data_IF_142784355477
#
_entry.id   IF_142784355477
#
_cell.length_a   1.000
_cell.length_b   1.000
_cell.length_c   1.000
_cell.angle_alpha   90.00
_cell.angle_beta   90.00
_cell.angle_gamma   90.00
#
_symmetry.space_group_name_H-M   'P 1'
#
loop_
_entity.id
_entity.type
_entity.pdbx_description
1 polymer ?
#
# COMPACT_ATOMS: atom_id res chain seq x y z
N UNK A 1 17.46 -22.11 26.15
CA UNK A 1 17.19 -21.31 24.52
C UNK A 1 16.04 -20.18 24.53
N UNK A 2 16.13 -19.42 24.34
CA UNK A 2 15.22 -18.48 24.19
C UNK A 2 14.94 -18.47 22.71
N UNK A 3 13.49 -19.14 22.66
CA UNK A 3 12.90 -19.18 21.39
C UNK A 3 12.13 -18.36 20.85
N UNK A 4 13.07 -16.82 20.22
CA UNK A 4 12.52 -15.86 19.81
C UNK A 4 11.34 -16.65 18.74
N UNK A 5 10.46 -16.10 19.03
CA UNK A 5 8.64 -16.21 18.38
C UNK A 5 8.98 -15.04 17.49
N UNK A 6 9.74 -15.32 16.18
CA UNK A 6 9.35 -14.34 15.29
C UNK A 6 7.95 -13.95 15.20
N UNK A 7 7.62 -12.68 15.13
CA UNK A 7 6.55 -11.98 14.80
C UNK A 7 6.02 -12.61 13.44
N UNK A 8 4.77 -13.61 13.79
CA UNK A 8 4.15 -14.02 12.95
C UNK A 8 3.41 -12.84 11.83
N UNK A 9 4.41 -12.74 10.75
CA UNK A 9 4.24 -11.43 9.62
C UNK A 9 3.05 -12.10 9.66
N UNK A 10 1.35 -11.49 9.52
CA UNK A 10 0.48 -11.99 8.64
C UNK A 10 0.44 -10.99 7.32
N UNK A 11 0.38 -10.30 7.17
CA UNK A 11 0.67 -8.75 6.37
C UNK A 11 1.77 -8.62 5.42
N UNK A 12 2.31 -8.01 4.24
CA UNK A 12 2.46 -7.39 3.32
C UNK A 12 1.94 -6.10 3.17
N UNK A 13 2.91 -4.91 3.32
CA UNK A 13 2.05 -3.75 2.22
C UNK A 13 2.50 -3.00 1.52
N UNK A 14 2.28 -2.88 0.73
CA UNK A 14 2.89 -1.92 -0.48
C UNK A 14 2.40 -0.55 -0.51
N UNK A 15 3.03 0.30 -1.08
CA UNK A 15 2.55 1.48 -1.57
C UNK A 15 3.13 1.65 -2.68
N UNK A 16 1.74 1.57 -3.74
CA UNK A 16 2.44 1.89 -5.34
C UNK A 16 2.04 2.87 -5.76
N UNK A 17 3.05 3.76 -6.60
CA UNK A 17 2.62 5.05 -7.20
C UNK A 17 2.37 4.75 -8.64
N UNK A 18 1.66 5.32 -9.37
CA UNK A 18 2.06 5.46 -11.02
C UNK A 18 1.48 6.99 -11.50
N UNK A 19 2.29 7.13 -12.83
CA UNK A 19 1.62 7.84 -13.42
C UNK A 19 1.56 7.21 -14.52
N UNK A 20 0.16 8.26 -15.73
CA UNK A 20 0.38 7.88 -16.98
C UNK A 20 -0.15 6.62 -17.77
N UNK A 21 -0.17 5.53 -16.56
CA UNK A 21 -0.80 4.12 -16.46
C UNK A 21 -1.72 3.38 -17.42
N UNK A 22 -1.29 2.67 -18.23
CA UNK A 22 -2.68 2.18 -19.07
C UNK A 22 -3.66 1.36 -18.20
N UNK A 23 -4.93 1.79 -18.92
CA UNK A 23 -6.06 1.19 -17.87
C UNK A 23 -5.92 -0.72 -17.68
N UNK A 24 -5.37 -1.22 -18.53
CA UNK A 24 -5.16 -2.24 -17.88
C UNK A 24 -4.29 -2.43 -16.72
N UNK A 25 -2.83 -1.90 -16.56
CA UNK A 25 -2.43 -1.87 -15.55
C UNK A 25 -2.77 -1.51 -13.86
N UNK A 26 -3.60 -0.35 -14.52
CA UNK A 26 -4.46 0.12 -13.01
C UNK A 26 -5.42 -1.11 -12.27
N UNK A 27 -6.05 -1.57 -13.29
CA UNK A 27 -6.88 -3.07 -13.25
C UNK A 27 -6.01 -3.59 -12.03
N UNK A 28 -5.50 -4.03 -12.51
CA UNK A 28 -3.99 -4.83 -12.16
C UNK A 28 -3.85 -4.44 -10.27
N UNK A 29 -3.30 -3.20 -10.36
CA UNK A 29 -3.08 -2.59 -9.14
C UNK A 29 -4.61 -2.44 -8.05
N UNK A 30 -5.52 -1.97 -9.26
CA UNK A 30 -6.35 -1.83 -7.87
C UNK A 30 -6.88 -3.17 -7.74
N UNK A 31 -6.84 -4.32 -8.04
CA UNK A 31 -7.79 -5.28 -7.82
C UNK A 31 -6.98 -5.87 -6.41
N UNK A 32 -5.52 -5.43 -6.19
CA UNK A 32 -5.01 -6.44 -4.95
C UNK A 32 -5.32 -5.05 -3.76
N UNK A 33 -5.81 -3.61 -4.24
CA UNK A 33 -5.84 -2.48 -3.33
C UNK A 33 -6.41 -2.21 -1.62
N UNK A 34 -6.41 -2.17 -1.45
CA UNK A 34 -7.28 -1.73 0.00
C UNK A 34 -7.33 -0.11 -0.05
N UNK A 35 -6.59 0.44 -0.53
CA UNK A 35 -7.38 2.30 -0.24
C UNK A 35 -6.59 2.39 -1.63
N UNK A 36 -7.05 3.21 -3.01
CA UNK A 36 -6.39 4.23 -3.73
C UNK A 36 -6.63 6.16 -3.64
N UNK A 37 -5.92 6.32 -3.33
CA UNK A 37 -5.53 8.12 -3.24
C UNK A 37 -4.90 8.79 -4.28
N UNK A 38 -5.97 9.39 -5.15
CA UNK A 38 -5.51 10.42 -6.36
C UNK A 38 -5.59 11.53 -6.09
N UNK A 39 -5.65 11.83 -4.71
CA UNK A 39 -5.56 14.06 -4.17
C UNK A 39 -5.37 13.47 -2.86
N UNK A 40 -4.56 14.80 -2.07
CA UNK A 40 -4.72 15.44 -0.81
C UNK A 40 -5.57 14.91 -0.03
N UNK A 41 -6.81 15.43 -0.51
CA UNK A 41 -8.25 15.46 0.46
C UNK A 41 -8.43 14.08 0.89
N UNK A 42 -8.60 12.99 -0.22
CA UNK A 42 -8.62 11.66 0.41
C UNK A 42 -8.22 10.97 1.40
N UNK A 43 -6.30 11.22 1.11
CA UNK A 43 -5.38 11.24 2.45
C UNK A 43 -6.33 11.93 3.85
N UNK A 44 -5.75 13.10 3.36
CA UNK A 44 -6.47 13.67 4.58
C UNK A 44 -7.93 13.23 5.62
N UNK A 45 -8.69 12.69 5.07
CA UNK A 45 -10.05 12.39 5.50
C UNK A 45 -9.57 11.02 6.15
N UNK A 46 -8.64 10.32 5.30
CA UNK A 46 -8.52 9.22 5.71
C UNK A 46 -7.57 8.84 7.50
N UNK A 47 -6.57 9.83 7.11
CA UNK A 47 -5.72 9.89 8.29
C UNK A 47 -6.33 10.46 9.60
N UNK A 48 -7.28 11.24 9.15
CA UNK A 48 -8.52 12.10 10.46
C UNK A 48 -9.15 11.03 10.81
N UNK A 49 -9.24 9.28 10.59
CA UNK A 49 -10.19 8.46 11.01
C UNK A 49 -9.87 8.51 12.28
N UNK A 50 -10.67 8.39 13.33
CA UNK A 50 -10.68 8.01 15.18
C UNK A 50 -11.20 6.84 15.11
N UNK A 51 -10.31 6.00 15.17
CA UNK A 51 -10.27 4.65 15.49
C UNK A 51 -11.71 4.19 16.24
N UNK A 52 -12.78 3.86 16.10
CA UNK A 52 -13.52 3.34 16.98
C UNK A 52 -14.22 2.02 16.94
N UNK A 53 -13.76 1.14 18.27
CA UNK A 53 -14.26 -0.15 18.42
C UNK A 53 -13.06 -0.97 18.84
N UNK A 54 -14.04 -2.08 19.79
CA UNK A 54 -12.75 -3.32 20.57
C UNK A 54 -12.70 -4.04 19.35
N UNK A 55 -12.56 -4.04 17.82
CA UNK A 55 -12.37 -4.97 17.25
C UNK A 55 -11.63 -3.77 15.65
N UNK A 56 -10.50 -4.62 15.43
CA UNK A 56 -9.23 -4.25 14.64
C UNK A 56 -10.13 -4.30 13.14
N UNK A 57 -10.49 -3.55 12.36
CA UNK A 57 -11.33 -3.90 11.14
C UNK A 57 -10.07 -2.98 9.97
N UNK A 58 -10.46 -3.26 8.48
CA UNK A 58 -9.91 -2.87 7.73
C UNK A 58 -9.28 -1.42 7.60
N UNK A 59 -10.00 -0.85 8.19
CA UNK A 59 -9.96 1.42 8.22
C UNK A 59 -9.14 1.44 8.83
N UNK A 60 -9.04 0.50 10.50
CA UNK A 60 -7.89 1.05 11.29
C UNK A 60 -6.63 0.42 10.65
N UNK A 61 -6.56 -1.04 9.95
CA UNK A 61 -5.17 -1.06 9.65
C UNK A 61 -4.54 -0.16 8.72
N UNK A 62 -5.79 0.54 7.39
CA UNK A 62 -5.40 1.45 6.41
C UNK A 62 -4.82 2.78 7.43
N UNK A 63 -5.47 3.09 7.72
CA UNK A 63 -4.67 4.20 8.72
C UNK A 63 -3.66 4.22 9.70
N UNK A 64 -3.17 2.93 10.32
CA UNK A 64 -2.17 2.80 10.12
C UNK A 64 -0.93 2.99 9.11
N UNK A 65 -1.09 2.39 7.82
CA UNK A 65 -0.62 2.42 7.02
C UNK A 65 -0.24 3.20 6.42
N UNK A 66 -1.29 4.37 6.34
CA UNK A 66 -0.99 5.93 6.04
C UNK A 66 0.21 6.43 7.07
N UNK A 67 -0.29 6.36 8.01
CA UNK A 67 0.76 6.52 9.32
C UNK A 67 2.35 6.21 8.63
N UNK A 68 2.39 4.63 8.74
CA UNK A 68 4.01 4.95 8.09
C UNK A 68 4.58 5.02 6.88
N UNK A 69 3.42 5.52 5.73
CA UNK A 69 3.99 6.05 4.26
C UNK A 69 3.69 7.24 4.07
N UNK A 70 3.07 7.74 5.71
CA UNK A 70 2.72 9.86 5.14
C UNK A 70 3.57 10.30 4.23
N UNK A 71 5.34 10.63 4.92
CA UNK A 71 5.48 11.36 3.97
C UNK A 71 5.94 10.82 2.44
N UNK A 72 6.07 9.40 2.28
CA UNK A 72 6.25 9.41 0.95
C UNK A 72 5.11 9.40 -0.08
N UNK A 73 4.28 9.39 0.59
CA UNK A 73 2.37 9.46 0.04
C UNK A 73 2.52 11.02 -0.78
N UNK A 74 2.68 11.57 0.47
CA UNK A 74 2.81 13.33 0.54
C UNK A 74 3.47 13.75 -0.84
N UNK A 75 4.88 13.54 -0.66
CA UNK A 75 5.89 13.59 -1.64
C UNK A 75 5.68 13.53 -3.01
N UNK A 76 5.29 12.03 -3.85
CA UNK A 76 4.55 11.86 -4.71
C UNK A 76 3.14 11.84 -5.47
N UNK A 77 2.14 12.27 -4.13
CA UNK A 77 1.10 13.20 -4.37
C UNK A 77 1.47 14.51 -5.07
N UNK A 78 2.47 15.13 -5.17
CA UNK A 78 2.63 16.54 -4.97
C UNK A 78 3.61 15.82 -6.53
N UNK A 79 4.21 14.95 -6.75
CA UNK A 79 4.52 15.08 -8.00
C UNK A 79 3.62 14.77 -9.08
N UNK A 80 1.90 14.61 -8.97
CA UNK A 80 1.34 13.97 -9.60
C UNK A 80 0.95 12.65 -9.95
N UNK A 81 1.51 11.68 -9.13
CA UNK A 81 1.04 10.56 -8.89
C UNK A 81 -0.09 10.00 -8.70
N UNK A 82 -0.78 8.95 -8.90
CA UNK A 82 -2.02 8.14 -7.64
C UNK A 82 -1.03 7.17 -7.18
N UNK A 83 -1.95 6.97 -5.74
CA UNK A 83 -1.20 6.41 -4.95
C UNK A 83 -2.38 4.63 -4.95
N UNK A 84 -2.21 3.42 -4.33
CA UNK A 84 -2.41 2.41 -3.86
C UNK A 84 -2.04 1.76 -2.79
N UNK A 85 -2.35 1.97 -1.75
CA UNK A 85 -2.24 0.80 -0.44
C UNK A 85 -2.26 -0.91 -0.76
N UNK A 86 -1.51 -1.65 -0.90
CA UNK A 86 -1.26 -3.11 -1.68
C UNK A 86 -1.33 -3.76 -0.35
N UNK A 87 -2.08 -4.56 0.38
CA UNK A 87 -2.24 -5.55 1.65
C UNK A 87 -2.24 -6.82 0.93
N UNK A 88 -0.97 -7.80 1.05
CA UNK A 88 -0.69 -8.70 0.69
C UNK A 88 -1.27 -10.17 1.96
N UNK A 89 -2.20 -10.66 2.27
CA UNK A 89 -1.72 -11.74 3.42
C UNK A 89 -0.63 -12.92 3.25
N UNK A 90 0.28 -13.32 4.40
CA UNK A 90 1.27 -14.05 3.53
C UNK A 90 0.64 -15.11 3.22
N UNK A 91 -0.21 -15.72 3.46
CA UNK A 91 -0.89 -16.61 3.08
C UNK A 91 -0.88 -16.91 1.78
N UNK A 92 -1.42 -15.88 0.98
CA UNK A 92 -1.41 -16.30 -0.25
C UNK A 92 -0.25 -16.12 -1.75
N UNK A 93 1.32 -16.55 -0.81
CA UNK A 93 2.33 -16.72 -1.42
C UNK A 93 2.56 -15.03 -1.90
N UNK A 94 3.58 -15.34 -3.07
CA UNK A 94 4.26 -14.00 -3.17
C UNK A 94 4.06 -13.53 -4.93
N UNK A 95 3.19 -14.45 -5.27
CA UNK A 95 2.65 -14.16 -6.70
C UNK A 95 2.49 -12.57 -6.72
N UNK A 96 1.80 -11.76 -6.21
CA UNK A 96 1.10 -10.47 -6.43
C UNK A 96 2.41 -9.60 -5.62
N UNK A 97 3.11 -10.17 -5.23
CA UNK A 97 4.35 -9.30 -4.71
C UNK A 97 5.31 -9.11 -5.76
N UNK A 98 5.61 -10.69 -6.63
CA UNK A 98 6.39 -10.65 -7.89
C UNK A 98 5.69 -9.94 -8.77
N UNK A 99 4.54 -9.68 -9.27
CA UNK A 99 3.39 -8.90 -10.13
C UNK A 99 4.01 -7.45 -9.88
N UNK A 100 4.14 -7.20 -8.69
CA UNK A 100 3.97 -5.71 -8.56
C UNK A 100 5.45 -5.04 -8.45
N UNK A 101 6.35 -5.77 -7.82
CA UNK A 101 8.47 -5.72 -8.55
C UNK A 101 8.45 -5.71 -9.74
N UNK A 102 7.52 -6.44 -10.52
CA UNK A 102 7.94 -6.38 -12.16
C UNK A 102 7.55 -5.10 -13.15
N UNK A 103 6.11 -5.24 -12.28
CA UNK A 103 5.67 -3.50 -12.88
C UNK A 103 6.60 -2.31 -12.58
N UNK A 104 7.21 -2.07 -11.16
CA UNK A 104 7.72 -1.23 -11.26
C UNK A 104 9.52 -1.05 -12.02
N UNK A 105 9.93 -2.63 -12.17
CA UNK A 105 11.09 -2.84 -13.03
C UNK A 105 10.68 -2.50 -14.30
N UNK A 106 9.63 -2.48 -15.22
CA UNK A 106 9.50 -2.41 -16.69
C UNK A 106 9.00 -1.08 -16.62
N UNK A 107 8.19 -0.22 -15.63
CA UNK A 107 7.58 1.18 -16.05
C UNK A 107 8.29 2.10 -15.30
N UNK A 108 9.38 2.00 -14.30
CA UNK A 108 10.33 2.55 -14.11
C UNK A 108 9.64 4.33 -13.26
N UNK A 109 9.74 5.04 -14.02
CA UNK A 109 9.19 6.28 -13.87
C UNK A 109 7.54 6.85 -13.94
N UNK A 110 6.93 5.67 -14.70
CA UNK A 110 5.62 5.66 -14.20
C UNK A 110 4.87 5.14 -13.40
N UNK A 111 5.48 3.70 -12.60
CA UNK A 111 5.37 3.21 -11.51
C UNK A 111 6.34 2.78 -11.01
N UNK A 112 6.13 3.09 -9.43
CA UNK A 112 6.45 2.95 -8.38
C UNK A 112 6.65 2.04 -7.27
N UNK A 113 7.07 0.92 -6.45
CA UNK A 113 6.76 0.66 -5.17
C UNK A 113 7.89 1.47 -4.25
N UNK A 114 6.98 2.08 -3.82
CA UNK A 114 7.95 3.41 -2.93
C UNK A 114 8.46 3.12 -1.71
N UNK A 115 7.49 2.04 -1.49
CA UNK A 115 8.01 1.19 -0.16
C UNK A 115 7.45 0.16 0.74
N UNK A 116 7.72 -1.05 1.36
CA UNK A 116 7.46 -2.29 1.69
C UNK A 116 7.42 -2.61 3.19
N UNK A 117 6.38 -2.83 4.21
CA UNK A 117 6.47 -3.04 5.41
C UNK A 117 5.98 -4.38 5.73
N UNK A 118 6.09 -5.00 6.61
CA UNK A 118 6.23 -6.64 7.00
C UNK A 118 5.31 -6.32 8.34
N UNK A 119 4.11 -6.86 9.12
CA UNK A 119 3.42 -6.97 9.30
C UNK A 119 3.00 -8.30 10.16
#
# INVERSE_FOLDING_TARGET
>A
MISLVKPNTKYKVFVIAYKNAEQRIKNIITQHSVLNIHDKDIFLRQTNYPGFGRSFDLNDRISIYLGWFKDKIMEKLDEGYTLNIVEIHKSYGNRVEQVLKSLDFIYDDDILVIDIQEV
#
